data_IF_970548712457
#
_entry.id   IF_970548712457
#
_cell.length_a   1.000
_cell.length_b   1.000
_cell.length_c   1.000
_cell.angle_alpha   90.00
_cell.angle_beta   90.00
_cell.angle_gamma   90.00
#
_symmetry.space_group_name_H-M   'P 1'
#
loop_
_entity.id
_entity.type
_entity.pdbx_description
1 polymer ?
#
# COMPACT_ATOMS: atom_id res chain seq x y z
N UNK A 1 23.17 0.18 15.66
CA UNK A 1 22.05 -0.09 15.53
C UNK A 1 21.29 -0.88 14.63
N UNK A 2 20.27 -1.12 14.94
CA UNK A 2 19.06 -1.95 13.90
C UNK A 2 17.88 -1.79 13.88
N UNK A 3 17.02 -1.90 12.78
CA UNK A 3 16.00 -2.31 12.81
C UNK A 3 15.25 -3.27 13.54
N UNK A 4 14.21 -3.55 14.78
CA UNK A 4 13.62 -4.59 15.43
C UNK A 4 12.13 -4.94 14.65
N UNK A 5 11.55 -3.69 14.35
CA UNK A 5 10.39 -3.85 13.51
C UNK A 5 9.71 -2.59 12.95
N UNK A 6 9.53 -2.88 11.50
CA UNK A 6 8.60 -1.58 10.64
C UNK A 6 7.55 -1.98 10.06
N UNK A 7 7.14 -1.11 9.15
CA UNK A 7 5.59 -1.68 8.02
C UNK A 7 5.88 -2.30 7.44
N UNK A 8 5.02 -3.29 7.32
CA UNK A 8 5.77 -4.47 6.58
C UNK A 8 6.20 -3.64 4.58
N UNK A 9 7.04 -4.36 4.67
CA UNK A 9 7.84 -3.74 3.24
C UNK A 9 8.79 -3.06 3.49
N UNK A 10 8.88 -2.16 4.45
CA UNK A 10 9.84 -1.11 4.69
C UNK A 10 11.20 -1.49 4.46
N UNK A 11 12.14 -0.59 4.05
CA UNK A 11 13.75 -1.14 4.04
C UNK A 11 14.48 0.14 4.39
N UNK A 12 13.42 1.13 5.25
CA UNK A 12 14.36 1.88 6.16
C UNK A 12 15.76 1.57 6.39
N UNK A 13 16.91 2.51 6.39
CA UNK A 13 18.15 2.46 6.57
C UNK A 13 18.66 3.31 7.56
N UNK A 14 19.83 2.98 7.97
CA UNK A 14 20.64 3.83 8.95
C UNK A 14 21.88 4.13 8.20
N UNK A 15 22.09 5.56 7.87
CA UNK A 15 23.35 6.05 7.61
C UNK A 15 24.77 5.67 8.13
N UNK A 16 24.80 5.04 9.29
CA UNK A 16 26.01 4.58 9.93
C UNK A 16 25.64 3.78 11.28
N UNK A 17 24.90 2.24 11.18
CA UNK A 17 24.54 1.49 12.10
C UNK A 17 25.92 1.59 12.86
N UNK A 18 27.14 1.00 12.80
CA UNK A 18 27.96 0.72 13.77
C UNK A 18 28.80 1.97 14.34
N UNK A 19 28.19 3.25 14.40
CA UNK A 19 28.45 4.46 15.02
C UNK A 19 27.97 4.95 16.20
N UNK A 20 28.27 5.50 17.19
CA UNK A 20 27.87 5.84 17.81
C UNK A 20 26.04 7.41 17.80
N UNK A 21 26.66 7.65 16.78
CA UNK A 21 25.18 8.41 16.29
C UNK A 21 24.84 8.11 14.79
N UNK A 22 23.76 8.08 14.65
CA UNK A 22 23.37 7.42 13.23
C UNK A 22 22.37 8.19 12.69
N UNK A 23 21.62 8.42 11.99
CA UNK A 23 20.91 8.90 11.15
C UNK A 23 19.57 7.88 10.05
N UNK A 24 18.76 7.60 10.88
CA UNK A 24 17.58 7.00 10.53
C UNK A 24 16.90 7.33 9.52
N UNK A 25 16.38 6.98 8.32
CA UNK A 25 15.79 7.09 7.27
C UNK A 25 14.65 6.32 7.01
N UNK A 26 13.16 6.03 7.48
CA UNK A 26 12.20 5.76 7.04
C UNK A 26 11.78 5.75 5.59
N UNK A 27 11.21 4.71 4.66
CA UNK A 27 11.24 4.98 3.38
C UNK A 27 9.68 4.63 3.41
N UNK A 28 8.91 4.02 4.13
CA UNK A 28 7.33 4.07 4.29
C UNK A 28 7.06 4.72 5.89
N UNK A 29 5.41 5.12 5.50
CA UNK A 29 4.77 5.73 6.22
C UNK A 29 4.45 4.77 7.55
N UNK A 30 4.66 4.66 8.82
CA UNK A 30 4.26 4.16 9.64
C UNK A 30 5.56 3.97 11.20
N UNK A 31 5.17 2.75 11.84
CA UNK A 31 5.86 2.94 13.36
C UNK A 31 7.17 2.48 13.23
N UNK A 32 8.48 2.73 13.26
CA UNK A 32 9.35 1.79 13.39
C UNK A 32 9.76 1.72 14.62
N UNK A 33 10.25 1.12 15.10
CA UNK A 33 10.93 0.23 16.35
C UNK A 33 12.73 0.03 16.44
N UNK A 34 13.27 0.95 16.74
CA UNK A 34 14.77 1.09 16.37
C UNK A 34 15.55 0.92 17.99
N UNK A 35 16.86 -0.20 17.48
CA UNK A 35 17.88 -0.69 18.74
C UNK A 35 18.62 -0.05 19.17
N UNK A 36 19.18 0.51 19.88
CA UNK A 36 20.62 0.79 19.75
C UNK A 36 21.55 -0.72 21.02
N UNK A 37 22.08 -0.91 20.36
CA UNK A 37 22.86 -2.15 21.64
C UNK A 37 24.36 -1.62 21.39
N UNK A 38 25.10 -1.55 22.65
CA UNK A 38 26.56 -1.09 23.12
C UNK A 38 26.63 -2.29 23.64
N UNK A 39 28.20 -2.39 23.56
CA UNK A 39 29.15 -3.36 24.00
C UNK A 39 30.16 -2.85 24.95
N UNK A 40 30.50 -3.10 25.71
CA UNK A 40 32.09 -2.54 26.70
C UNK A 40 33.31 -3.33 26.33
N UNK A 41 34.17 -2.97 26.35
CA UNK A 41 35.65 -3.81 26.17
C UNK A 41 35.52 -5.18 27.01
N UNK A 42 35.49 -5.30 28.21
CA UNK A 42 34.81 -6.71 29.02
C UNK A 42 33.98 -7.60 28.22
N UNK A 43 33.18 -6.98 27.11
CA UNK A 43 32.27 -8.00 25.99
C UNK A 43 30.85 -8.07 26.86
N UNK A 44 30.45 -6.97 27.84
CA UNK A 44 29.41 -6.86 28.09
C UNK A 44 28.57 -6.09 27.02
N UNK A 45 27.41 -6.35 27.48
CA UNK A 45 25.86 -5.57 26.43
C UNK A 45 25.04 -4.68 27.25
N UNK A 46 24.59 -3.72 26.70
CA UNK A 46 23.24 -3.17 27.11
C UNK A 46 22.46 -2.58 26.06
N UNK A 47 21.29 -2.96 25.71
CA UNK A 47 20.79 -2.30 25.08
C UNK A 47 19.40 -1.54 25.50
N UNK A 48 18.59 -0.43 24.42
CA UNK A 48 17.65 0.15 24.73
C UNK A 48 16.82 0.29 23.00
N UNK A 49 15.73 0.12 23.01
CA UNK A 49 14.57 0.76 22.15
C UNK A 49 14.22 2.11 22.04
N UNK A 50 13.89 2.77 20.93
CA UNK A 50 13.24 3.72 20.48
C UNK A 50 11.81 3.86 19.62
N UNK A 51 10.76 4.50 19.31
CA UNK A 51 10.04 4.12 18.66
C UNK A 51 10.38 5.74 17.58
N UNK A 52 10.18 5.70 16.75
CA UNK A 52 10.18 6.28 14.91
C UNK A 52 8.77 6.08 14.01
N UNK A 53 7.78 7.28 14.49
CA UNK A 53 7.01 7.25 13.94
C UNK A 53 7.49 8.32 12.28
N UNK A 54 7.29 7.51 11.18
CA UNK A 54 7.20 8.65 9.80
C UNK A 54 5.46 8.82 9.57
N UNK A 55 5.43 10.18 9.82
CA UNK A 55 4.29 10.82 9.56
C UNK A 55 4.04 10.67 7.78
N UNK A 56 2.77 10.44 7.40
CA UNK A 56 2.51 11.13 6.13
C UNK A 56 1.38 11.85 5.86
N UNK A 57 0.88 12.97 5.62
CA UNK A 57 -0.36 13.25 5.59
C UNK A 57 -0.57 13.21 3.91
N UNK A 58 -2.42 12.35 4.18
CA UNK A 58 -2.94 12.01 3.23
C UNK A 58 -3.16 10.83 3.01
N UNK A 59 -3.54 9.93 1.73
CA UNK A 59 -4.40 8.67 1.50
C UNK A 59 -3.14 7.57 1.45
N UNK A 60 -3.42 6.34 2.35
CA UNK A 60 -1.87 5.44 2.19
C UNK A 60 -3.17 4.31 1.88
N UNK A 61 -2.64 3.30 0.59
CA UNK A 61 -3.61 2.05 0.78
C UNK A 61 -2.99 0.83 0.91
N UNK A 62 -2.61 -0.09 2.17
CA UNK A 62 -2.09 -1.25 2.48
C UNK A 62 -3.02 -2.85 1.79
N UNK A 63 -2.23 -3.32 0.88
CA UNK A 63 -2.54 -4.54 0.81
C UNK A 63 -2.18 -5.65 0.65
N UNK A 64 -2.55 -6.67 1.63
CA UNK A 64 -1.73 -8.02 2.11
C UNK A 64 -2.67 -9.30 1.84
N UNK A 65 -1.92 -10.64 1.53
CA UNK A 65 -2.48 -11.67 1.34
C UNK A 65 -2.23 -12.65 2.12
N UNK A 66 -2.65 -13.78 2.01
CA UNK A 66 -2.48 -15.03 2.81
C UNK A 66 -1.72 -16.12 2.20
N UNK A 67 -1.66 -16.29 0.75
CA UNK A 67 -0.95 -17.20 -0.11
C UNK A 67 0.44 -16.84 -0.40
N UNK A 68 1.18 -17.69 -0.81
CA UNK A 68 2.65 -17.86 -1.87
C UNK A 68 2.31 -17.64 -3.09
N UNK A 69 2.96 -17.08 -3.73
CA UNK A 69 3.16 -17.62 -5.44
C UNK A 69 1.53 -17.29 -6.02
N UNK A 70 1.05 -15.92 -5.01
CA UNK A 70 0.38 -15.30 -6.05
C UNK A 70 0.17 -13.84 -6.29
N UNK A 71 0.41 -13.43 -7.30
CA UNK A 71 0.29 -11.82 -7.51
C UNK A 71 -1.27 -11.37 -7.42
N UNK A 72 -1.13 -10.28 -6.62
CA UNK A 72 -2.22 -9.19 -6.06
C UNK A 72 -1.93 -7.85 -6.34
N UNK A 73 -2.62 -7.74 -7.53
CA UNK A 73 -2.45 -5.80 -7.97
C UNK A 73 -3.38 -4.85 -7.12
N UNK A 74 -2.60 -4.44 -7.12
CA UNK A 74 -3.40 -2.87 -6.09
C UNK A 74 -3.66 -1.42 -6.99
N UNK A 75 -4.98 -1.24 -7.01
CA UNK A 75 -5.26 -0.47 -8.03
C UNK A 75 -5.75 0.94 -7.28
N UNK A 76 -5.55 1.75 -7.52
CA UNK A 76 -6.40 3.13 -6.81
C UNK A 76 -6.45 4.25 -8.33
N UNK A 77 -7.79 4.34 -8.53
CA UNK A 77 -8.35 5.43 -9.46
C UNK A 77 -8.72 6.58 -9.09
N UNK A 78 -7.91 7.53 -9.72
CA UNK A 78 -8.56 8.64 -9.74
C UNK A 78 -10.03 8.76 -10.18
N UNK A 79 -11.08 9.46 -9.67
CA UNK A 79 -12.52 9.12 -10.47
C UNK A 79 -12.73 10.20 -11.26
N UNK A 80 -13.00 9.69 -12.07
CA UNK A 80 -13.45 11.14 -13.10
C UNK A 80 -14.71 10.50 -14.40
N UNK A 81 -14.67 11.30 -15.18
CA UNK A 81 -15.87 11.13 -16.36
C UNK A 81 -15.59 10.70 -17.95
N UNK A 82 -15.52 9.64 -18.04
CA UNK A 82 -15.61 8.05 -17.83
C UNK A 82 -14.34 7.79 -16.61
N UNK A 83 -14.25 7.45 -15.62
CA UNK A 83 -13.76 6.51 -15.20
C UNK A 83 -13.45 5.00 -15.94
N UNK A 84 -12.06 4.92 -15.64
CA UNK A 84 -11.17 3.57 -16.33
C UNK A 84 -9.99 3.01 -15.32
N UNK A 85 -10.50 1.39 -14.95
CA UNK A 85 -9.18 0.70 -14.79
C UNK A 85 -8.34 0.70 -15.74
N UNK A 86 -6.82 0.51 -15.23
CA UNK A 86 -6.19 -0.05 -16.35
C UNK A 86 -5.84 0.89 -16.99
N UNK A 87 -5.93 1.94 -16.89
CA UNK A 87 -5.94 3.22 -18.15
C UNK A 87 -4.79 4.38 -17.28
N UNK A 88 -3.70 4.73 -17.83
CA UNK A 88 -3.39 6.36 -18.07
C UNK A 88 -3.90 7.42 -18.10
N UNK A 89 -4.11 8.57 -17.58
CA UNK A 89 -3.31 8.85 -16.41
C UNK A 89 -4.10 8.50 -14.83
N UNK A 90 -5.20 8.02 -14.82
CA UNK A 90 -6.45 7.60 -14.20
C UNK A 90 -6.01 7.09 -12.69
N UNK A 91 -5.53 5.75 -13.54
CA UNK A 91 -5.25 4.46 -12.73
C UNK A 91 -3.85 4.32 -12.11
N UNK A 92 -3.75 4.49 -10.42
CA UNK A 92 -2.30 3.90 -10.24
C UNK A 92 -2.06 2.60 -10.14
N UNK A 93 -1.36 1.68 -10.29
CA UNK A 93 -1.38 0.55 -10.23
C UNK A 93 -0.05 -0.64 -10.78
N UNK A 94 0.68 -1.57 -11.52
CA UNK A 94 1.98 -1.99 -11.70
C UNK A 94 2.06 -1.29 -13.04
N UNK A 95 0.92 -1.17 -14.06
CA UNK A 95 1.65 -0.78 -15.04
C UNK A 95 1.46 0.63 -15.11
N UNK A 96 1.47 1.16 -14.37
CA UNK A 96 1.21 2.81 -14.29
C UNK A 96 1.73 3.51 -12.66
N UNK A 97 2.89 2.89 -12.43
CA UNK A 97 3.21 3.16 -10.65
C UNK A 97 3.31 4.98 -10.20
N UNK A 98 3.18 5.88 -11.43
CA UNK A 98 3.38 6.87 -10.55
C UNK A 98 2.68 7.80 -12.17
N UNK A 99 1.13 7.70 -11.67
CA UNK A 99 0.55 8.46 -12.86
C UNK A 99 0.65 10.07 -12.38
N UNK A 100 0.47 10.76 -13.43
CA UNK A 100 0.23 12.87 -13.32
C UNK A 100 -1.11 12.60 -13.33
N UNK A 101 -1.70 13.08 -12.17
CA UNK A 101 -3.05 13.34 -11.71
C UNK A 101 -3.56 15.21 -11.82
N UNK A 102 -4.05 15.61 -11.21
CA UNK A 102 -4.79 16.85 -11.56
C UNK A 102 -4.01 17.80 -11.28
N UNK A 103 -3.23 18.46 -10.55
CA UNK A 103 -2.25 19.32 -9.81
C UNK A 103 -0.85 19.65 -10.85
N UNK A 104 -0.46 20.56 -10.73
CA UNK A 104 0.90 20.70 -11.53
C UNK A 104 1.74 20.64 -10.50
N UNK A 105 2.89 19.32 -10.51
CA UNK A 105 3.80 18.76 -9.12
C UNK A 105 3.59 17.66 -9.20
N UNK A 106 4.09 16.89 -7.84
CA UNK A 106 3.71 15.69 -7.92
C UNK A 106 3.03 15.23 -6.45
N UNK A 107 2.76 16.29 -5.81
CA UNK A 107 2.14 15.89 -4.51
C UNK A 107 0.82 15.53 -4.53
N UNK A 108 -0.04 15.21 -5.47
CA UNK A 108 -1.44 14.67 -5.46
C UNK A 108 -1.46 13.66 -6.74
N UNK A 109 -0.13 13.34 -7.24
CA UNK A 109 0.29 12.26 -7.79
C UNK A 109 0.66 10.96 -6.71
N UNK A 110 -0.13 9.98 -7.31
CA UNK A 110 -0.15 8.80 -6.56
C UNK A 110 1.05 7.57 -6.64
N UNK A 111 1.92 7.20 -5.85
CA UNK A 111 2.99 6.05 -6.18
C UNK A 111 2.46 4.82 -6.19
N UNK A 112 2.91 3.75 -6.54
CA UNK A 112 2.86 2.09 -6.09
C UNK A 112 4.05 2.46 -5.78
N UNK A 113 4.65 2.32 -4.32
CA UNK A 113 6.04 2.43 -3.43
C UNK A 113 6.51 1.08 -3.62
N UNK A 114 5.34 -0.19 -3.26
CA UNK A 114 5.79 -1.32 -3.26
C UNK A 114 4.65 -2.28 -4.40
N UNK A 115 5.40 -3.29 -5.24
CA UNK A 115 4.58 -4.51 -6.06
C UNK A 115 5.58 -5.65 -5.44
N UNK A 116 4.33 -6.35 -5.27
CA UNK A 116 5.32 -7.57 -4.61
C UNK A 116 4.63 -8.56 -4.98
N UNK A 117 5.04 -9.51 -6.55
CA UNK A 117 4.61 -10.07 -7.51
C UNK A 117 4.94 -11.51 -7.17
N UNK A 118 5.35 -11.86 -5.91
CA UNK A 118 5.37 -13.42 -5.29
C UNK A 118 5.55 -13.22 -3.83
N UNK A 119 4.68 -13.14 -3.23
CA UNK A 119 4.77 -13.58 -1.25
C UNK A 119 2.96 -13.24 -1.22
N UNK A 120 3.63 -12.68 0.58
CA UNK A 120 2.14 -12.42 0.85
C UNK A 120 1.61 -11.03 1.15
N UNK A 121 2.24 -10.17 0.02
CA UNK A 121 2.25 -8.44 -0.02
C UNK A 121 3.41 -8.08 1.07
N UNK A 122 3.27 -6.94 1.70
CA UNK A 122 2.45 -5.88 1.06
C UNK A 122 2.11 -5.31 -0.30
N UNK A 123 1.59 -4.50 -1.00
CA UNK A 123 1.52 -3.46 -1.85
C UNK A 123 1.24 -2.38 -1.14
N UNK A 124 2.01 -1.53 -1.64
CA UNK A 124 1.48 -0.28 -1.03
C UNK A 124 1.25 1.14 -1.73
N UNK A 125 0.14 1.82 -1.59
CA UNK A 125 -0.19 3.06 -2.43
C UNK A 125 0.04 4.04 -1.81
N UNK A 126 0.62 5.56 -2.11
CA UNK A 126 0.33 6.37 -1.37
C UNK A 126 0.21 8.11 -1.98
N UNK A 127 -0.55 8.88 -1.25
CA UNK A 127 -0.83 10.22 -2.41
C UNK A 127 -0.77 11.14 -0.95
N UNK A 128 0.49 12.25 -1.18
CA UNK A 128 0.80 12.79 -0.30
C UNK A 128 0.30 14.13 0.42
N UNK A 129 -0.58 14.63 -0.76
CA UNK A 129 -1.38 15.82 -0.88
C UNK A 129 -2.95 15.31 -1.39
N UNK A 130 -3.59 14.85 -1.50
CA UNK A 130 -4.86 14.52 -2.06
C UNK A 130 -5.85 15.64 -2.36
N UNK A 131 -6.21 15.76 -3.14
CA UNK A 131 -7.24 17.02 -3.83
C UNK A 131 -8.51 16.59 -2.87
N UNK A 132 -8.55 17.84 -2.13
CA UNK A 132 -9.69 18.26 -1.33
C UNK A 132 -11.33 18.40 -1.95
N UNK A 133 -12.08 17.05 -1.62
CA UNK A 133 -13.18 16.69 -2.54
C UNK A 133 -13.00 15.82 -3.36
N UNK A 134 -12.03 15.46 -3.43
CA UNK A 134 -11.14 14.46 -4.63
C UNK A 134 -11.65 13.03 -4.39
N UNK A 135 -12.27 12.00 -5.23
CA UNK A 135 -12.63 10.96 -4.97
C UNK A 135 -12.09 9.75 -5.84
N UNK A 136 -11.41 8.81 -4.91
CA UNK A 136 -10.70 8.32 -5.24
C UNK A 136 -11.35 6.38 -5.03
N UNK A 137 -10.73 5.50 -6.20
CA UNK A 137 -11.69 4.26 -6.04
C UNK A 137 -10.35 2.78 -5.49
N UNK A 138 -10.64 2.04 -4.22
CA UNK A 138 -9.59 1.32 -4.49
C UNK A 138 -9.96 0.15 -5.11
N UNK A 139 -9.36 -0.56 -5.88
CA UNK A 139 -9.52 -2.14 -6.61
C UNK A 139 -8.41 -2.60 -6.89
N UNK A 140 -8.94 -4.35 -6.45
CA UNK A 140 -7.90 -4.94 -5.95
C UNK A 140 -8.22 -5.96 -7.47
N UNK A 141 -6.60 -6.71 -7.86
CA UNK A 141 -6.76 -7.06 -9.03
C UNK A 141 -6.04 -8.58 -8.82
N UNK A 142 -6.87 -9.73 -8.87
CA UNK A 142 -5.91 -11.36 -8.96
C UNK A 142 -5.27 -11.24 -9.75
N UNK A 143 -4.05 -10.92 -9.83
CA UNK A 143 -2.82 -10.96 -11.19
C UNK A 143 -2.43 -12.11 -11.86
N UNK A 144 -1.98 -13.02 -11.11
CA UNK A 144 -1.56 -14.32 -11.25
C UNK A 144 -1.77 -15.35 -10.44
N UNK A 145 -1.97 -16.39 -10.15
CA UNK A 145 -1.82 -17.51 -9.26
C UNK A 145 -0.51 -18.55 -9.37
N UNK A 146 0.40 -18.16 -10.46
CA UNK A 146 1.26 -18.91 -11.09
C UNK A 146 1.30 -20.32 -10.81
N UNK A 147 1.78 -21.56 -9.73
CA UNK A 147 1.51 -22.50 -9.69
C UNK A 147 0.61 -23.13 -8.89
N UNK A 148 0.24 -22.24 -7.96
CA UNK A 148 -0.93 -22.46 -6.88
C UNK A 148 -1.95 -22.77 -6.86
N UNK A 149 -2.96 -22.07 -8.19
CA UNK A 149 -3.99 -22.12 -8.75
C UNK A 149 -5.12 -22.37 -7.12
N UNK A 150 -5.15 -21.47 -6.51
CA UNK A 150 -5.80 -21.28 -5.05
C UNK A 150 -6.23 -20.03 -4.71
N UNK A 151 -7.53 -19.78 -3.71
CA UNK A 151 -7.78 -19.20 -3.61
C UNK A 151 -6.99 -18.12 -2.50
N UNK A 152 -6.90 -17.22 -2.41
CA UNK A 152 -6.34 -16.07 -1.59
C UNK A 152 -7.12 -15.15 -0.74
N UNK A 153 -6.67 -15.29 0.31
CA UNK A 153 -7.65 -14.36 1.44
C UNK A 153 -6.55 -12.53 1.56
N UNK A 154 -7.13 -11.97 0.26
CA UNK A 154 -6.76 -10.50 0.85
C UNK A 154 -7.39 -9.58 1.78
N UNK A 155 -6.32 -9.04 2.14
CA UNK A 155 -6.97 -7.43 3.28
C UNK A 155 -6.35 -6.55 2.79
N UNK A 156 -7.10 -5.24 2.78
CA UNK A 156 -6.87 -3.94 2.64
C UNK A 156 -7.26 -3.24 3.32
N UNK A 157 -6.23 -2.01 3.70
CA UNK A 157 -6.32 -1.13 5.18
C UNK A 157 -6.02 0.38 4.51
N UNK A 158 -6.65 0.99 4.74
CA UNK A 158 -7.22 2.43 3.99
C UNK A 158 -6.25 3.12 5.30
N UNK A 159 -5.62 4.03 4.84
CA UNK A 159 -5.16 5.28 6.10
C UNK A 159 -5.45 6.23 5.62
N UNK A 160 -5.67 7.88 6.36
CA UNK A 160 -5.78 8.50 5.57
C UNK A 160 -5.47 9.76 6.40
N UNK A 161 -4.89 10.71 6.20
CA UNK A 161 -4.32 12.21 7.24
C UNK A 161 -2.46 11.78 8.08
N UNK A 162 -2.92 12.15 9.23
CA UNK A 162 -1.50 11.64 9.92
C UNK A 162 -1.25 10.31 10.28
N UNK A 163 -0.37 9.52 10.60
CA UNK A 163 -0.74 8.25 11.08
C UNK A 163 -1.25 8.23 11.88
N UNK A 164 -2.31 7.57 12.17
CA UNK A 164 -3.08 6.67 13.44
C UNK A 164 -2.06 5.02 13.08
N UNK A 165 -1.36 4.38 13.79
CA UNK A 165 -1.51 2.64 13.68
C UNK A 165 -3.04 2.51 13.09
N UNK A 166 -3.68 3.15 13.38
CA UNK A 166 -5.09 2.17 13.03
C UNK A 166 -5.59 2.51 11.63
N UNK A 167 -5.87 1.98 10.41
CA UNK A 167 -6.63 2.03 9.38
C UNK A 167 -7.98 2.52 9.78
N UNK A 168 -8.46 3.90 9.09
CA UNK A 168 -9.92 4.19 8.90
C UNK A 168 -11.06 3.33 8.65
N UNK A 169 -10.22 2.47 7.72
CA UNK A 169 -11.25 1.14 7.29
C UNK A 169 -10.40 0.20 7.01
N UNK A 170 -10.54 -1.24 6.90
CA UNK A 170 -10.29 -2.38 6.90
C UNK A 170 -11.50 -3.11 5.95
N UNK A 171 -11.07 -4.03 5.14
CA UNK A 171 -11.97 -5.08 4.08
C UNK A 171 -10.69 -6.06 3.97
N UNK A 172 -11.47 -7.50 3.91
CA UNK A 172 -11.02 -8.70 3.32
C UNK A 172 -12.20 -9.29 2.77
N UNK A 173 -11.29 -9.95 1.85
CA UNK A 173 -12.52 -10.88 0.52
C UNK A 173 -11.41 -12.08 0.21
N UNK A 174 -11.91 -13.14 -0.05
CA UNK A 174 -11.20 -14.15 -0.68
C UNK A 174 -11.48 -13.84 -2.17
N UNK A 175 -10.29 -14.21 -3.12
CA UNK A 175 -10.29 -13.82 -4.43
C UNK A 175 -9.98 -15.52 -5.73
N UNK A 176 -9.77 -15.24 -6.18
CA UNK A 176 -9.64 -16.59 -7.26
C UNK A 176 -9.10 -16.22 -8.57
N UNK A 177 -8.04 -16.65 -8.67
CA UNK A 177 -7.65 -16.52 -10.04
C UNK A 177 -8.15 -17.86 -11.13
N UNK A 178 -8.08 -17.33 -12.28
CA UNK A 178 -8.96 -18.63 -13.08
C UNK A 178 -7.34 -19.07 -13.92
N UNK A 179 -6.13 -19.62 -13.20
CA UNK A 179 -5.17 -20.26 -13.96
C UNK A 179 -4.92 -19.83 -15.64
N UNK A 180 -4.42 -18.46 -14.99
CA UNK A 180 -4.01 -17.80 -16.43
C UNK A 180 -3.95 -16.23 -16.56
N UNK A 181 -3.49 -15.78 -17.13
CA UNK A 181 -2.69 -13.98 -17.71
C UNK A 181 -4.14 -13.28 -17.53
N UNK A 182 -4.20 -12.78 -16.35
CA UNK A 182 -4.84 -11.46 -16.11
C UNK A 182 -6.25 -11.13 -15.78
N UNK A 183 -6.59 -11.05 -17.47
CA UNK A 183 -7.31 -10.14 -17.45
C UNK A 183 -8.88 -11.31 -17.31
N UNK A 184 -8.90 -12.55 -16.87
CA UNK A 184 -10.20 -13.33 -16.59
C UNK A 184 -10.55 -13.25 -15.22
N UNK A 185 -9.15 -12.71 -14.47
CA UNK A 185 -9.62 -13.16 -12.73
C UNK A 185 -10.15 -12.16 -12.18
N UNK A 186 -10.32 -12.75 -10.60
CA UNK A 186 -11.04 -11.92 -9.79
C UNK A 186 -10.69 -9.82 -9.67
N UNK A 187 -11.56 -9.37 -10.44
CA UNK A 187 -11.43 -7.98 -9.58
C UNK A 187 -12.22 -7.19 -8.72
N UNK A 188 -11.96 -7.30 -7.14
CA UNK A 188 -12.75 -6.78 -6.65
C UNK A 188 -12.71 -5.37 -6.09
N UNK A 189 -13.71 -4.30 -6.62
CA UNK A 189 -14.32 -2.73 -5.84
C UNK A 189 -14.28 -2.86 -4.83
N UNK A 190 -13.07 -2.42 -4.06
CA UNK A 190 -13.00 -1.95 -2.59
C UNK A 190 -14.09 -0.81 -2.03
N UNK A 191 -13.32 0.08 -2.05
CA UNK A 191 -14.52 1.53 -1.68
C UNK A 191 -14.04 2.61 -2.11
N UNK A 192 -14.85 3.30 -2.18
CA UNK A 192 -14.48 4.48 -2.35
C UNK A 192 -13.91 5.64 -1.22
N UNK A 193 -13.01 6.78 -2.03
CA UNK A 193 -12.45 6.99 -0.59
C UNK A 193 -12.74 8.99 -1.18
N UNK A 194 -13.45 9.64 0.13
CA UNK A 194 -13.57 11.44 -0.14
C UNK A 194 -12.53 12.06 0.64
N UNK A 195 -11.15 12.44 0.05
CA UNK A 195 -10.64 13.52 0.35
C UNK A 195 -11.24 14.61 1.15
N UNK A 196 -11.94 14.83 2.54
CA UNK A 196 -12.18 15.68 3.35
C UNK A 196 -11.15 16.81 3.51
N UNK A 197 -9.97 17.11 3.62
CA UNK A 197 -8.75 18.17 3.84
C UNK A 197 -8.83 17.89 5.62
N UNK A 198 -7.59 18.54 5.82
CA UNK A 198 -7.20 18.57 7.06
C UNK A 198 -6.94 16.71 8.27
N UNK A 199 -6.36 16.23 7.31
CA UNK A 199 -6.14 15.10 7.83
C UNK A 199 -7.12 13.85 7.88
N UNK A 200 -8.37 14.03 7.03
CA UNK A 200 -9.18 13.06 7.30
C UNK A 200 -9.91 12.73 5.59
N UNK A 201 -10.67 11.60 5.26
CA UNK A 201 -10.95 11.04 4.54
C UNK A 201 -12.53 10.56 5.05
N UNK A 202 -13.79 9.94 4.02
CA UNK A 202 -14.70 9.50 4.65
C UNK A 202 -14.39 8.46 3.27
N UNK A 203 -14.57 7.04 3.76
CA UNK A 203 -14.70 6.07 3.25
C UNK A 203 -15.56 5.15 3.07
N UNK A 204 -16.52 5.03 1.59
CA UNK A 204 -17.50 3.97 1.63
C UNK A 204 -17.51 2.66 0.53
N UNK A 205 -17.60 1.61 1.44
CA UNK A 205 -17.84 0.51 1.06
C UNK A 205 -18.56 0.18 -0.33
N UNK A 206 -17.56 -0.29 -1.72
CA UNK A 206 -18.41 -0.91 -2.47
C UNK A 206 -18.69 -2.55 -2.70
N UNK A 207 -17.44 -3.39 -2.32
CA UNK A 207 -17.20 -4.65 -1.77
C UNK A 207 -18.10 -5.97 -2.62
N UNK A 208 -17.99 -5.06 -3.96
CA UNK A 208 -18.44 -5.69 -4.99
C UNK A 208 -17.41 -6.42 -6.03
N UNK A 209 -17.65 -7.85 -6.40
CA UNK A 209 -16.80 -8.76 -6.98
C UNK A 209 -17.25 -8.76 -8.79
N UNK A 210 -16.07 -8.84 -9.68
CA UNK A 210 -16.47 -8.91 -10.98
C UNK A 210 -15.52 -10.53 -11.06
N UNK A 211 -15.76 -11.21 -11.60
CA UNK A 211 -15.20 -12.85 -12.17
C UNK A 211 -15.63 -13.03 -13.69
N UNK A 212 -14.10 -13.60 -14.26
CA UNK A 212 -14.14 -14.01 -15.89
C UNK A 212 -14.20 -13.04 -16.93
N UNK A 213 -13.35 -11.97 -17.10
CA UNK A 213 -12.67 -11.36 -18.31
C UNK A 213 -13.19 -9.95 -18.58
N UNK A 214 -14.33 -9.36 -17.41
CA UNK A 214 -14.85 -7.51 -17.79
C UNK A 214 -14.23 -6.56 -16.77
N UNK A 215 -13.08 -7.06 -15.98
CA UNK A 215 -12.76 -5.99 -14.99
C UNK A 215 -11.92 -5.33 -15.10
N UNK A 216 -12.46 -4.80 -16.70
CA UNK A 216 -11.16 -3.36 -17.28
C UNK A 216 -12.45 -2.84 -17.88
N UNK A 217 -13.84 -3.20 -17.95
CA UNK A 217 -14.97 -2.24 -18.56
C UNK A 217 -15.72 -1.89 -17.46
N UNK A 218 -15.65 -2.27 -16.32
CA UNK A 218 -16.78 -1.97 -15.21
C UNK A 218 -16.49 -1.01 -14.82
N UNK A 219 -17.03 0.01 -14.40
CA UNK A 219 -16.09 1.19 -13.58
C UNK A 219 -16.70 1.57 -12.21
#
# INVERSE_FOLDING_TARGET
WTLVSSPAGSTGTFSAPASPTTQFTPNLVGVYTIQLTVRDDEGQTASCTMTVTAAGDGIRIEVSWNTNYTDIDTHLLRMSSPPGWFSSPLDCYYGNTRPSWDAAGTADDPRLDIDDVEGFGPENINVDAPVVGGTYRVGIHYFDDDICNCATSVTVRIYCGDITVTPVATYTRNLTGGGGTSDANDFWRVANIVWNGADSCSVTAINTLTTGGTARTAP
#
